data_IF_973434977439
#
_entry.id   IF_973434977439
#
_cell.length_a   1.000
_cell.length_b   1.000
_cell.length_c   1.000
_cell.angle_alpha   90.00
_cell.angle_beta   90.00
_cell.angle_gamma   90.00
#
_symmetry.space_group_name_H-M   'P 1'
#
loop_
_entity.id
_entity.type
_entity.pdbx_description
1 polymer ?
#
# COMPACT_ATOMS: atom_id res chain seq x y z
N UNK A 1 24.69 13.10 15.92
CA UNK A 1 24.75 11.85 16.14
C UNK A 1 23.55 11.95 17.56
N UNK A 2 22.42 11.74 16.67
CA UNK A 2 20.68 11.61 18.12
C UNK A 2 21.26 10.18 18.41
N UNK A 3 21.17 10.17 20.45
CA UNK A 3 21.11 9.06 20.68
C UNK A 3 19.67 8.64 21.93
N UNK A 4 18.94 7.75 21.32
CA UNK A 4 17.56 7.43 22.19
C UNK A 4 18.15 5.89 22.44
N UNK A 5 17.90 6.15 23.81
CA UNK A 5 18.36 4.69 24.93
C UNK A 5 17.40 4.51 25.60
N UNK A 6 16.28 5.26 26.23
CA UNK A 6 15.28 5.29 27.03
C UNK A 6 14.01 6.14 26.35
N UNK A 7 13.11 6.32 27.19
CA UNK A 7 11.82 6.77 27.01
C UNK A 7 11.89 8.22 27.21
N UNK A 8 12.89 8.78 28.35
CA UNK A 8 13.20 10.23 28.90
C UNK A 8 14.44 10.73 27.41
N UNK A 9 14.61 9.98 27.22
CA UNK A 9 15.81 10.34 26.03
C UNK A 9 15.10 10.48 24.87
N UNK A 10 13.98 9.93 24.46
CA UNK A 10 13.41 9.93 23.20
C UNK A 10 12.51 11.01 23.67
N UNK A 11 11.74 11.22 24.42
CA UNK A 11 10.65 12.31 24.98
C UNK A 11 11.98 13.46 24.96
N UNK A 12 12.71 13.62 25.54
CA UNK A 12 13.64 15.10 25.69
C UNK A 12 13.76 15.54 24.15
N UNK A 13 14.41 14.35 22.76
CA UNK A 13 15.00 14.81 21.68
C UNK A 13 13.10 15.60 21.28
N UNK A 14 12.30 14.35 20.89
CA UNK A 14 10.81 15.06 21.09
C UNK A 14 10.44 16.54 21.03
N UNK A 15 10.17 16.90 22.04
CA UNK A 15 9.85 18.05 22.73
C UNK A 15 9.97 19.46 21.85
N UNK A 16 11.50 19.36 21.62
CA UNK A 16 11.41 20.64 20.34
C UNK A 16 11.46 20.23 18.77
N UNK A 17 10.76 19.20 18.71
CA UNK A 17 10.51 18.46 17.01
C UNK A 17 8.86 19.36 16.86
N UNK A 18 8.75 19.75 15.39
CA UNK A 18 7.55 19.74 14.91
C UNK A 18 6.52 18.84 15.39
N UNK A 19 5.34 18.86 15.43
CA UNK A 19 4.21 18.07 15.39
C UNK A 19 4.06 17.07 14.20
N UNK A 20 5.16 17.65 12.66
CA UNK A 20 4.72 16.38 11.54
C UNK A 20 5.90 15.42 12.17
N UNK A 21 7.01 15.82 12.57
CA UNK A 21 8.11 14.84 12.94
C UNK A 21 7.46 13.88 14.09
N UNK A 22 7.10 14.44 15.02
CA UNK A 22 6.65 13.49 16.13
C UNK A 22 5.68 12.44 15.78
N UNK A 23 4.84 13.01 14.94
CA UNK A 23 3.97 11.93 13.98
C UNK A 23 4.45 10.74 13.43
N UNK A 24 5.36 11.28 12.74
CA UNK A 24 6.12 10.51 12.11
C UNK A 24 6.96 9.06 12.33
N UNK A 25 7.73 10.13 13.45
CA UNK A 25 8.48 9.32 14.38
C UNK A 25 8.05 7.87 15.33
N UNK A 26 6.63 8.62 15.88
CA UNK A 26 5.68 7.79 16.47
C UNK A 26 5.36 6.64 15.43
N UNK A 27 5.03 7.26 14.58
CA UNK A 27 4.73 5.48 13.16
C UNK A 27 5.42 4.49 13.28
N UNK A 28 6.86 5.13 12.73
CA UNK A 28 7.84 4.14 12.68
C UNK A 28 8.12 3.18 14.03
N UNK A 29 7.90 3.87 14.84
CA UNK A 29 8.10 3.11 16.41
C UNK A 29 6.74 1.91 16.24
N UNK A 30 5.67 2.65 16.49
CA UNK A 30 4.80 1.78 16.01
C UNK A 30 4.49 0.41 15.38
N UNK A 31 5.07 0.77 14.00
CA UNK A 31 5.35 0.10 13.04
C UNK A 31 6.36 -1.13 13.33
N UNK A 32 7.23 -1.22 13.51
CA UNK A 32 8.32 -2.03 14.54
C UNK A 32 7.30 -2.81 15.59
N UNK A 33 6.55 -2.29 15.92
CA UNK A 33 5.46 -2.90 17.27
C UNK A 33 4.78 -4.00 16.54
N UNK A 34 4.13 -3.48 15.56
CA UNK A 34 3.45 -3.98 14.72
C UNK A 34 3.08 -5.75 14.84
N UNK A 35 4.20 -6.33 14.80
CA UNK A 35 4.46 -8.33 14.81
C UNK A 35 3.78 -8.19 16.50
N UNK A 36 3.91 -7.97 17.31
CA UNK A 36 3.77 -8.09 18.41
C UNK A 36 2.00 -8.49 18.36
N UNK A 37 1.10 -8.65 17.74
CA UNK A 37 -0.25 -8.61 17.56
C UNK A 37 -0.03 -10.42 16.88
N UNK A 38 0.58 -11.00 16.66
CA UNK A 38 0.98 -11.96 15.57
C UNK A 38 0.97 -13.08 17.21
N UNK A 39 1.13 -12.73 18.34
CA UNK A 39 1.79 -13.44 19.54
C UNK A 39 -0.33 -14.00 20.13
N UNK A 40 -1.40 -12.96 19.36
CA UNK A 40 -2.58 -13.08 19.78
C UNK A 40 -3.23 -14.92 19.07
N UNK A 41 -4.55 -15.22 19.79
CA UNK A 41 -4.68 -16.55 18.87
C UNK A 41 -5.58 -16.12 17.73
N UNK A 42 -5.79 -16.65 17.23
CA UNK A 42 -6.30 -16.25 15.33
C UNK A 42 -7.90 -15.45 15.51
N UNK A 43 -9.02 -15.78 16.63
CA UNK A 43 -10.02 -15.28 16.96
C UNK A 43 -9.67 -13.86 17.27
N UNK A 44 -9.08 -13.99 18.38
CA UNK A 44 -8.57 -12.26 18.76
C UNK A 44 -7.83 -11.43 17.48
N UNK A 45 -6.91 -12.18 16.53
CA UNK A 45 -6.28 -11.83 15.67
C UNK A 45 -7.20 -11.59 14.70
N UNK A 46 -8.45 -11.96 14.28
CA UNK A 46 -9.28 -11.72 13.20
C UNK A 46 -10.24 -10.29 13.85
N UNK A 47 -10.37 -9.68 14.86
CA UNK A 47 -11.05 -8.34 15.66
C UNK A 47 -10.38 -7.87 15.04
N UNK A 48 -8.56 -7.77 15.70
CA UNK A 48 -7.24 -6.75 16.39
C UNK A 48 -6.91 -6.40 14.79
N UNK A 49 -6.56 -6.78 13.99
CA UNK A 49 -5.89 -6.66 13.14
C UNK A 49 -6.23 -5.54 12.09
N UNK A 50 -7.45 -5.17 11.65
CA UNK A 50 -7.91 -4.47 10.48
C UNK A 50 -7.87 -3.07 11.34
N UNK A 51 -8.15 -2.97 13.32
CA UNK A 51 -7.96 -1.39 13.39
C UNK A 51 -6.90 -0.96 13.89
N UNK A 52 -6.21 -1.88 14.23
CA UNK A 52 -4.64 -2.23 14.09
C UNK A 52 -3.91 -1.28 12.90
N UNK A 53 -3.74 -2.25 11.91
CA UNK A 53 -3.33 -1.52 10.89
C UNK A 53 -3.90 -0.38 10.27
N UNK A 54 -5.38 0.02 10.41
CA UNK A 54 -5.58 1.59 10.09
C UNK A 54 -5.47 2.40 11.06
N UNK A 55 -5.18 1.70 12.21
CA UNK A 55 -4.43 3.05 13.36
C UNK A 55 -2.89 3.25 12.64
N UNK A 56 -2.08 2.05 12.24
CA UNK A 56 -0.79 2.38 11.88
C UNK A 56 -1.08 3.35 10.74
N UNK A 57 -1.86 3.10 9.25
CA UNK A 57 -1.55 3.50 8.54
C UNK A 57 -2.16 5.14 8.39
N UNK A 58 -2.74 5.43 9.14
CA UNK A 58 -3.37 7.45 9.38
C UNK A 58 -1.77 7.83 9.70
N UNK A 59 -0.97 7.67 10.91
CA UNK A 59 -0.22 8.47 11.68
C UNK A 59 1.02 8.51 10.18
N UNK A 60 1.30 7.32 9.59
CA UNK A 60 2.20 7.42 8.66
C UNK A 60 2.17 8.53 7.26
N UNK A 61 0.61 8.52 6.79
CA UNK A 61 -0.08 9.21 5.40
C UNK A 61 0.04 10.83 6.51
N UNK A 62 -0.47 10.85 7.23
CA UNK A 62 -0.06 12.59 8.21
C UNK A 62 1.10 12.70 8.26
N UNK A 63 1.95 11.97 8.56
CA UNK A 63 3.91 12.63 8.41
C UNK A 63 4.09 13.09 7.15
N UNK A 64 3.53 12.46 6.11
CA UNK A 64 3.91 12.73 4.61
C UNK A 64 3.20 13.56 3.83
N UNK A 65 1.59 13.11 4.19
CA UNK A 65 0.57 14.27 3.22
C UNK A 65 -0.21 14.84 4.20
N UNK A 66 -0.69 15.75 5.44
CA UNK A 66 -1.05 16.53 6.14
C UNK A 66 -2.24 17.17 5.66
N UNK A 67 -3.31 16.67 5.43
CA UNK A 67 -4.53 17.06 4.97
C UNK A 67 -5.53 17.41 6.10
N UNK A 68 -6.67 18.70 6.09
CA UNK A 68 -6.91 18.85 7.14
C UNK A 68 -7.88 17.50 7.43
N UNK A 69 -8.08 16.54 6.53
CA UNK A 69 -9.27 15.76 6.70
C UNK A 69 -8.33 13.91 7.13
N UNK A 70 -7.10 13.83 7.00
CA UNK A 70 -6.13 12.97 7.80
C UNK A 70 -6.05 13.34 9.05
N UNK A 71 -5.92 14.89 9.18
CA UNK A 71 -5.92 15.07 10.89
C UNK A 71 -7.16 14.63 11.58
N UNK A 72 -7.82 14.56 10.85
CA UNK A 72 -9.60 14.28 11.73
C UNK A 72 -9.72 12.81 11.53
N UNK A 73 -9.22 11.86 10.51
CA UNK A 73 -9.36 10.30 10.31
C UNK A 73 -8.42 9.97 11.56
N UNK A 74 -7.25 10.46 12.16
CA UNK A 74 -6.12 10.05 12.64
C UNK A 74 -6.97 10.11 13.84
N UNK A 75 -7.72 11.16 14.68
CA UNK A 75 -8.49 11.26 15.84
C UNK A 75 -9.80 9.76 16.13
N UNK A 76 -10.44 9.37 14.97
CA UNK A 76 -11.02 8.42 14.86
C UNK A 76 -10.45 7.04 15.03
N UNK A 77 -9.33 6.71 14.36
CA UNK A 77 -8.55 5.69 14.14
C UNK A 77 -8.09 5.72 15.69
N UNK A 78 -7.54 6.36 16.49
CA UNK A 78 -6.69 6.24 17.47
C UNK A 78 -7.76 5.71 18.41
N UNK A 79 -9.13 6.45 19.17
CA UNK A 79 -10.07 5.74 19.60
C UNK A 79 -10.96 4.40 19.57
N UNK A 80 -10.85 3.94 17.67
CA UNK A 80 -10.96 2.34 17.82
C UNK A 80 -9.82 1.47 17.91
N UNK A 81 -8.79 1.60 18.10
CA UNK A 81 -7.68 0.99 18.33
C UNK A 81 -7.66 1.04 19.92
N UNK A 82 -7.58 2.55 20.88
CA UNK A 82 -7.68 1.87 21.93
C UNK A 82 -8.94 0.89 23.14
N UNK A 83 -10.05 0.88 22.12
CA UNK A 83 -11.37 -0.13 22.66
C UNK A 83 -11.02 -1.18 21.74
N UNK A 84 -10.32 -1.69 20.91
CA UNK A 84 -9.70 -2.93 20.70
C UNK A 84 -8.50 -3.50 21.75
N UNK A 85 -7.93 -2.28 22.21
CA UNK A 85 -6.77 -2.53 23.45
C UNK A 85 -7.37 -2.83 24.55
N UNK A 86 -8.55 -2.79 24.66
CA UNK A 86 -9.42 -2.96 26.17
C UNK A 86 -10.01 -4.41 26.25
N UNK A 87 -9.90 -4.95 25.32
CA UNK A 87 -10.56 -6.33 25.40
C UNK A 87 -9.36 -7.60 24.86
N UNK A 88 -8.19 -7.22 24.66
CA UNK A 88 -7.17 -8.09 24.50
C UNK A 88 -5.79 -7.92 25.60
N UNK A 89 -5.97 -7.81 26.82
CA UNK A 89 -5.46 -7.20 27.95
C UNK A 89 -5.68 -7.91 29.27
N UNK A 90 -6.63 -8.69 28.95
CA UNK A 90 -7.24 -9.70 30.00
C UNK A 90 -7.08 -11.76 29.77
N UNK A 91 -6.99 -11.95 28.86
CA UNK A 91 -6.78 -13.20 28.80
C UNK A 91 -5.66 -13.99 29.01
N UNK A 92 -4.27 -13.90 29.16
CA UNK A 92 -3.03 -14.37 29.20
C UNK A 92 -3.15 -14.40 30.82
N UNK A 93 -3.49 -13.88 31.64
CA UNK A 93 -2.89 -14.02 33.29
C UNK A 93 -4.19 -15.35 34.15
N UNK A 94 -5.42 -15.61 33.12
CA UNK A 94 -6.10 -16.72 33.83
C UNK A 94 -6.12 -17.97 33.30
N UNK A 95 -5.58 -18.35 32.82
CA UNK A 95 -4.88 -19.94 32.13
C UNK A 95 -3.94 -20.39 33.13
N UNK A 96 -3.18 -19.55 33.53
CA UNK A 96 -1.81 -20.24 34.72
C UNK A 96 -2.26 -20.07 35.89
N UNK A 97 -3.39 -19.73 36.47
CA UNK A 97 -4.32 -20.16 37.50
C UNK A 97 -5.13 -21.14 37.59
N UNK A 98 -5.70 -21.95 36.94
CA UNK A 98 -6.03 -23.11 36.72
C UNK A 98 -5.80 -24.37 36.56
N UNK A 99 -4.20 -24.04 36.66
CA UNK A 99 -3.16 -25.48 36.56
C UNK A 99 -2.72 -26.03 37.74
N UNK A 100 -2.72 -24.73 38.72
CA UNK A 100 -2.18 -25.16 39.95
C UNK A 100 -3.10 -25.94 40.93
N UNK A 101 -4.08 -26.16 40.62
CA UNK A 101 -4.92 -26.93 41.56
C UNK A 101 -4.88 -28.17 41.68
N UNK A 102 -4.20 -28.91 41.05
CA UNK A 102 -4.67 -30.61 40.65
C UNK A 102 -2.87 -31.52 40.36
N UNK A 103 -2.11 -31.10 41.42
CA UNK A 103 -0.78 -32.15 41.81
C UNK A 103 -0.57 -31.93 43.11
N UNK A 104 -1.27 -31.84 44.21
CA UNK A 104 -0.61 -32.19 45.69
C UNK A 104 -0.83 -33.97 45.51
N UNK A 105 0.49 -34.57 46.12
CA UNK A 105 0.88 -36.22 46.72
C UNK A 105 0.55 -36.60 45.99
N UNK A 106 2.35 -37.22 45.15
CA UNK A 106 2.38 -38.96 45.61
C UNK A 106 3.78 -38.64 45.20
N UNK A 107 5.08 -39.48 45.70
CA UNK A 107 6.50 -40.14 46.08
C UNK A 107 7.64 -38.97 45.72
N UNK A 108 8.11 -38.56 47.35
CA UNK A 108 9.45 -38.24 47.66
C UNK A 108 10.58 -39.10 47.55
N UNK A 109 11.29 -38.54 46.50
CA UNK A 109 12.64 -38.28 46.61
C UNK A 109 13.24 -37.96 45.57
N UNK A 110 12.69 -38.91 43.97
CA UNK A 110 12.56 -38.26 42.85
C UNK A 110 12.16 -36.86 42.34
N UNK A 111 10.92 -36.25 43.19
CA UNK A 111 10.66 -35.31 42.82
C UNK A 111 11.38 -33.83 43.27
N UNK A 112 12.63 -34.08 44.45
CA UNK A 112 13.00 -32.96 44.62
C UNK A 112 13.96 -32.48 43.33
N UNK A 113 14.79 -33.49 42.61
CA UNK A 113 15.28 -33.22 41.63
C UNK A 113 14.49 -33.13 40.24
N UNK A 114 13.77 -33.50 39.89
CA UNK A 114 12.93 -32.97 39.34
C UNK A 114 11.85 -31.74 39.12
N UNK A 115 11.92 -31.32 40.14
CA UNK A 115 11.14 -30.07 40.80
C UNK A 115 12.62 -29.08 41.10
N UNK A 116 13.94 -29.02 40.83
CA UNK A 116 14.83 -28.23 40.77
C UNK A 116 15.27 -27.74 38.90
N UNK A 117 15.13 -29.29 38.70
CA UNK A 117 15.14 -28.84 37.29
C UNK A 117 14.41 -28.63 36.31
N UNK A 118 13.19 -28.84 37.33
CA UNK A 118 11.18 -27.71 36.83
C UNK A 118 11.70 -25.88 37.26
N UNK A 119 12.27 -25.81 38.16
CA UNK A 119 12.37 -24.37 38.45
C UNK A 119 13.84 -23.48 38.02
N UNK A 120 14.57 -24.44 37.44
CA UNK A 120 16.09 -24.14 37.12
C UNK A 120 15.32 -23.47 35.53
N UNK A 121 14.46 -24.83 34.65
CA UNK A 121 14.29 -24.25 33.40
C UNK A 121 13.28 -23.11 33.26
N UNK A 122 12.46 -22.94 34.34
CA UNK A 122 11.19 -21.52 34.88
C UNK A 122 12.35 -20.68 34.40
N UNK A 123 13.16 -20.63 35.44
CA UNK A 123 14.32 -19.65 35.96
C UNK A 123 15.51 -19.31 34.49
N UNK A 124 15.70 -20.39 33.63
CA UNK A 124 16.01 -20.01 32.98
C UNK A 124 15.43 -19.44 31.78
N UNK A 125 14.13 -20.18 31.33
CA UNK A 125 13.31 -19.05 30.44
C UNK A 125 12.70 -17.83 30.82
N UNK A 126 12.85 -17.70 32.14
CA UNK A 126 12.38 -15.93 32.27
C UNK A 126 13.52 -14.65 31.98
N UNK A 127 14.95 -15.63 32.46
CA UNK A 127 16.08 -15.03 31.96
C UNK A 127 16.21 -14.45 30.69
N UNK A 128 15.91 -15.66 29.98
CA UNK A 128 15.89 -15.60 28.60
C UNK A 128 14.85 -14.73 27.56
N UNK A 129 13.45 -15.30 28.32
CA UNK A 129 12.50 -13.65 28.16
C UNK A 129 12.91 -12.55 28.46
N UNK A 130 13.12 -12.05 29.61
CA UNK A 130 14.31 -11.12 30.00
C UNK A 130 15.56 -10.41 29.05
N UNK A 131 15.78 -12.00 28.85
CA UNK A 131 17.31 -11.34 28.12
C UNK A 131 17.01 -10.78 26.46
N UNK A 132 15.61 -11.22 25.80
CA UNK A 132 14.89 -10.83 24.80
C UNK A 132 13.98 -9.81 24.70
N UNK A 133 14.07 -9.78 26.08
CA UNK A 133 12.91 -8.40 25.92
C UNK A 133 13.78 -6.98 26.00
N UNK A 134 15.12 -7.22 26.34
CA UNK A 134 16.50 -6.08 26.91
C UNK A 134 16.88 -6.12 25.36
N UNK A 135 17.07 -7.08 24.70
CA UNK A 135 18.02 -7.27 23.17
C UNK A 135 16.61 -6.70 22.01
N UNK A 136 15.57 -6.91 22.46
CA UNK A 136 14.09 -5.94 21.65
C UNK A 136 14.26 -4.72 22.19
N UNK A 137 13.95 -4.04 23.18
CA UNK A 137 14.20 -2.84 23.76
C UNK A 137 15.67 -2.04 22.98
N UNK A 138 16.47 -2.82 22.98
CA UNK A 138 18.00 -2.04 22.82
C UNK A 138 18.03 -1.91 21.08
N UNK A 139 17.52 -3.05 20.03
CA UNK A 139 17.23 -2.91 18.89
C UNK A 139 16.15 -1.63 18.65
N UNK A 140 15.22 -1.65 19.14
CA UNK A 140 14.01 -0.38 18.70
C UNK A 140 14.74 0.65 19.49
N UNK A 141 15.47 1.22 20.35
CA UNK A 141 15.78 2.30 20.95
C UNK A 141 17.03 2.57 19.43
N UNK A 142 18.27 1.94 18.85
CA UNK A 142 18.91 1.45 18.16
C UNK A 142 18.55 1.83 16.96
N UNK A 143 17.40 1.66 16.68
CA UNK A 143 16.33 1.78 15.15
C UNK A 143 15.88 3.18 15.46
N UNK A 144 15.35 3.71 16.69
CA UNK A 144 15.37 4.90 17.01
C UNK A 144 15.93 6.27 16.54
N UNK A 145 17.34 6.02 17.35
CA UNK A 145 18.43 6.39 17.24
C UNK A 145 19.01 6.69 15.56
N UNK A 146 18.40 5.90 14.93
CA UNK A 146 19.17 6.26 13.38
C UNK A 146 17.63 7.27 12.82
N UNK A 147 16.46 6.60 13.27
CA UNK A 147 15.35 7.16 12.25
C UNK A 147 15.42 9.32 12.95
N UNK A 148 15.81 9.30 14.47
CA UNK A 148 16.44 10.22 15.07
C UNK A 148 17.30 11.18 14.02
N UNK A 149 17.75 10.63 13.62
CA UNK A 149 19.64 11.11 12.57
C UNK A 149 18.97 11.45 11.42
N UNK A 150 18.84 10.90 11.08
CA UNK A 150 18.10 11.03 9.13
C UNK A 150 17.26 11.78 8.88
N UNK A 151 15.83 12.32 9.87
CA UNK A 151 15.04 13.31 10.22
C UNK A 151 15.75 14.95 9.65
N UNK A 152 16.78 15.17 10.16
CA UNK A 152 17.65 16.34 9.81
C UNK A 152 17.75 17.14 8.44
N UNK A 153 18.20 16.24 7.35
CA UNK A 153 17.97 16.92 5.92
C UNK A 153 17.30 16.53 5.38
N UNK A 154 16.80 15.73 5.11
CA UNK A 154 16.18 14.59 4.08
C UNK A 154 14.20 14.59 3.83
N UNK A 155 13.77 15.15 4.92
CA UNK A 155 12.45 15.44 5.38
C UNK A 155 11.63 14.12 5.69
N UNK A 156 10.16 14.40 5.42
CA UNK A 156 9.03 12.88 6.38
C UNK A 156 9.10 12.20 5.36
N UNK A 157 9.41 12.15 4.76
CA UNK A 157 9.46 10.54 3.41
C UNK A 157 10.79 10.08 3.52
N UNK A 158 12.07 10.80 3.58
CA UNK A 158 12.97 9.70 3.40
C UNK A 158 12.99 8.65 4.70
N UNK A 159 12.48 8.96 5.77
CA UNK A 159 12.28 8.49 6.78
C UNK A 159 11.67 7.00 6.72
N UNK A 160 10.35 7.12 5.74
CA UNK A 160 9.82 5.87 5.17
C UNK A 160 10.33 5.08 4.28
N UNK A 161 11.70 5.32 3.60
CA UNK A 161 12.25 5.00 2.36
C UNK A 161 13.71 3.81 3.04
N UNK A 162 13.53 4.33 4.47
CA UNK A 162 14.33 3.74 5.09
C UNK A 162 14.29 1.85 6.18
N UNK A 163 15.03 1.27 5.68
CA UNK A 163 13.80 -0.31 6.40
C UNK A 163 13.68 0.22 7.95
N UNK A 164 12.68 -0.44 8.52
CA UNK A 164 12.45 -0.56 9.76
C UNK A 164 13.32 -0.30 10.99
N UNK A 165 14.44 -1.87 10.31
CA UNK A 165 15.36 -2.63 11.26
C UNK A 165 16.64 -2.22 10.59
N UNK A 166 17.32 -0.78 10.40
CA UNK A 166 18.63 -0.15 9.16
C UNK A 166 20.02 -1.03 9.96
N UNK A 167 19.81 -0.99 11.42
CA UNK A 167 20.93 -1.13 12.49
C UNK A 167 21.22 -2.72 12.60
N UNK A 168 19.99 -3.20 12.76
CA UNK A 168 20.44 -4.73 13.25
C UNK A 168 19.12 -5.84 12.58
N UNK A 169 18.96 -6.46 12.45
CA UNK A 169 17.42 -7.64 12.42
C UNK A 169 16.45 -7.58 13.25
N UNK A 170 15.14 -7.68 12.74
CA UNK A 170 14.14 -7.69 13.73
C UNK A 170 14.28 -8.40 14.76
N UNK A 171 13.87 -8.34 16.36
CA UNK A 171 14.38 -8.92 17.45
C UNK A 171 13.32 -10.56 17.11
N UNK A 172 13.94 -11.66 17.41
CA UNK A 172 13.95 -12.98 17.56
C UNK A 172 12.22 -12.98 17.41
N UNK A 173 11.51 -12.26 18.95
CA UNK A 173 10.45 -12.55 18.85
C UNK A 173 9.48 -11.69 18.32
N UNK A 174 9.84 -10.60 17.83
CA UNK A 174 8.91 -10.11 17.09
C UNK A 174 8.63 -10.65 15.57
N UNK A 175 10.33 -11.39 15.12
CA UNK A 175 9.95 -11.95 13.83
C UNK A 175 9.02 -13.29 13.75
N UNK A 176 9.20 -14.23 14.90
CA UNK A 176 8.15 -14.86 15.36
C UNK A 176 6.50 -14.96 15.43
N UNK A 177 6.28 -13.00 16.10
CA UNK A 177 5.02 -12.88 15.39
C UNK A 177 4.81 -12.36 14.78
N UNK A 178 5.53 -11.95 13.76
CA UNK A 178 5.55 -11.44 12.27
C UNK A 178 5.75 -12.38 11.57
N UNK A 179 5.88 -14.13 11.75
CA UNK A 179 5.81 -15.33 10.75
C UNK A 179 4.66 -15.53 11.19
N UNK A 180 3.64 -15.52 12.66
CA UNK A 180 2.29 -15.88 12.55
C UNK A 180 1.44 -15.05 11.83
N UNK A 181 1.67 -13.49 11.92
CA UNK A 181 0.70 -12.35 11.52
C UNK A 181 0.94 -12.97 10.12
N UNK A 182 2.04 -12.97 9.27
CA UNK A 182 2.09 -13.63 7.60
C UNK A 182 1.09 -14.46 7.23
N UNK A 183 1.13 -15.37 8.55
CA UNK A 183 0.44 -16.97 8.33
C UNK A 183 -0.98 -16.14 7.78
N UNK A 184 -1.61 -15.92 9.15
CA UNK A 184 -3.13 -15.53 9.40
C UNK A 184 -3.24 -14.38 7.94
N UNK A 185 -2.27 -13.61 7.10
CA UNK A 185 -2.74 -12.88 6.35
C UNK A 185 -2.83 -13.63 5.00
N UNK A 186 -2.02 -14.87 4.57
CA UNK A 186 -1.81 -15.64 3.74
C UNK A 186 -2.88 -16.83 3.38
N UNK A 187 -3.64 -16.95 4.85
CA UNK A 187 -4.61 -17.48 4.62
C UNK A 187 -6.05 -17.16 4.37
N UNK A 188 -6.16 -15.97 4.13
CA UNK A 188 -7.05 -15.19 2.75
C UNK A 188 -6.60 -14.28 2.58
N UNK A 189 -5.67 -13.88 1.16
CA UNK A 189 -5.36 -12.87 0.80
C UNK A 189 -6.15 -12.32 0.21
N UNK A 190 -6.80 -12.13 -0.63
CA UNK A 190 -8.31 -11.64 -0.85
C UNK A 190 -8.62 -10.26 -0.10
N UNK A 191 -8.77 -10.60 1.49
CA UNK A 191 -9.30 -9.67 2.87
C UNK A 191 -7.92 -9.03 2.89
N UNK A 192 -6.55 -9.67 3.05
CA UNK A 192 -5.35 -9.21 3.76
C UNK A 192 -4.46 -8.94 3.24
N UNK A 193 -4.17 -9.62 1.87
CA UNK A 193 -3.01 -9.49 0.82
C UNK A 193 -3.03 -7.66 0.62
N UNK A 194 -3.69 -6.82 0.58
CA UNK A 194 -3.00 -5.40 0.72
C UNK A 194 -2.17 -4.95 2.03
N UNK A 195 -2.91 -5.22 3.55
CA UNK A 195 -2.35 -4.82 4.31
C UNK A 195 -0.82 -6.01 4.52
N UNK A 196 -0.70 -6.95 3.66
CA UNK A 196 0.49 -7.82 4.38
C UNK A 196 1.46 -7.39 3.31
N UNK A 197 1.19 -6.71 2.05
CA UNK A 197 2.20 -5.91 1.08
C UNK A 197 2.57 -4.53 1.62
N UNK A 198 1.66 -3.67 2.26
CA UNK A 198 1.70 -2.52 2.26
C UNK A 198 2.79 -2.52 4.06
N UNK A 199 2.44 -3.77 5.10
CA UNK A 199 3.99 -3.73 6.22
C UNK A 199 4.85 -4.19 5.73
N UNK A 200 4.97 -5.42 4.55
CA UNK A 200 5.84 -5.56 4.39
C UNK A 200 6.74 -4.36 2.91
N UNK A 201 6.28 -3.72 2.60
CA UNK A 201 6.85 -2.26 1.84
C UNK A 201 7.09 -1.34 3.14
N UNK A 202 6.59 -1.20 4.04
CA UNK A 202 7.28 -0.23 5.01
C UNK A 202 8.34 -0.98 6.02
N UNK A 203 8.34 -2.19 6.18
CA UNK A 203 9.77 -3.05 6.59
C UNK A 203 10.45 -3.14 6.02
N UNK A 204 10.67 -3.14 4.62
CA UNK A 204 11.56 -3.08 3.78
C UNK A 204 12.30 -1.41 3.43
N UNK A 205 11.40 -0.40 3.70
CA UNK A 205 11.89 0.74 3.48
C UNK A 205 11.44 0.95 1.84
N UNK A 206 10.20 0.49 1.35
CA UNK A 206 9.42 0.68 0.16
C UNK A 206 8.03 0.78 0.36
N UNK A 207 7.96 1.90 0.78
CA UNK A 207 6.39 2.07 0.78
C UNK A 207 5.61 2.47 -0.61
N UNK A 208 4.18 2.15 -0.09
CA UNK A 208 3.26 2.03 -1.74
C UNK A 208 3.08 4.06 -1.56
N UNK A 209 2.80 3.59 -2.91
CA UNK A 209 2.79 5.05 -3.57
C UNK A 209 1.62 5.87 -2.38
N UNK A 210 2.16 7.44 -1.80
CA UNK A 210 1.38 7.62 -0.89
C UNK A 210 0.21 8.43 -1.02
N UNK A 211 -0.25 8.68 -2.29
CA UNK A 211 -1.33 9.35 -2.60
C UNK A 211 -2.36 8.11 -2.88
N UNK A 212 -2.09 6.85 -2.85
CA UNK A 212 -2.87 5.81 -3.11
C UNK A 212 -3.34 5.42 -1.41
N UNK A 213 -2.13 5.26 -0.27
CA UNK A 213 -2.25 5.22 0.82
C UNK A 213 -3.53 6.17 1.58
N UNK A 214 -2.89 7.55 0.88
CA UNK A 214 -4.23 8.58 1.61
C UNK A 214 -5.57 8.45 0.95
N UNK A 215 -5.79 8.02 0.00
CA UNK A 215 -7.03 7.68 -0.66
C UNK A 215 -7.53 6.43 0.83
N UNK A 216 -6.83 5.48 0.72
CA UNK A 216 -7.18 4.45 1.83
C UNK A 216 -7.37 5.02 2.65
N UNK A 217 -6.48 5.89 3.69
CA UNK A 217 -6.73 6.16 4.79
C UNK A 217 -8.48 7.34 4.60
N UNK A 218 -8.55 7.74 3.71
CA UNK A 218 -10.02 8.52 3.53
C UNK A 218 -11.17 7.54 3.24
N UNK A 219 -10.78 6.64 3.52
CA UNK A 219 -12.17 5.69 3.55
C UNK A 219 -13.38 5.82 4.47
N UNK A 220 -14.28 5.96 4.26
CA UNK A 220 -15.11 6.38 5.38
C UNK A 220 -15.62 5.76 6.38
N UNK A 221 -15.64 6.53 7.55
CA UNK A 221 -15.63 5.21 8.96
C UNK A 221 -16.75 4.27 8.64
N UNK A 222 -17.76 4.28 8.13
CA UNK A 222 -19.32 3.48 8.03
C UNK A 222 -18.54 2.53 7.09
N UNK A 223 -17.67 2.28 6.36
CA UNK A 223 -16.91 1.00 5.87
C UNK A 223 -16.43 0.52 6.26
N UNK A 224 -15.23 0.92 7.09
CA UNK A 224 -14.21 0.56 7.99
C UNK A 224 -15.11 -0.36 9.01
N UNK A 225 -16.49 -0.43 9.94
CA UNK A 225 -17.15 -0.77 10.36
C UNK A 225 -17.66 -1.88 9.81
N UNK A 226 -18.01 -2.15 8.33
CA UNK A 226 -18.62 -3.27 7.67
C UNK A 226 -17.72 -4.25 7.99
N UNK A 227 -16.36 -4.50 8.48
CA UNK A 227 -15.53 -5.49 8.74
C UNK A 227 -14.61 -5.52 7.50
N UNK A 228 -13.46 -6.74 7.66
CA UNK A 228 -12.36 -6.61 6.66
C UNK A 228 -12.23 -6.98 5.32
N UNK A 229 -13.56 -8.00 5.02
CA UNK A 229 -13.88 -8.62 4.12
C UNK A 229 -14.71 -7.35 3.02
N UNK A 230 -15.43 -6.50 3.70
CA UNK A 230 -15.90 -5.33 2.95
C UNK A 230 -14.98 -4.10 2.91
N UNK A 231 -13.91 -3.85 3.98
CA UNK A 231 -12.63 -3.00 3.27
C UNK A 231 -12.09 -3.39 2.56
N UNK A 232 -11.74 -4.50 2.49
CA UNK A 232 -11.00 -5.06 1.20
C UNK A 232 -11.53 -5.08 -0.09
N UNK A 233 -12.74 -5.67 0.11
CA UNK A 233 -13.10 -5.01 -1.42
C UNK A 233 -13.26 -3.33 -1.85
N UNK A 234 -13.20 -2.12 -0.68
CA UNK A 234 -13.19 -1.03 -0.92
C UNK A 234 -11.97 -0.41 -1.85
N UNK A 235 -11.11 -1.08 -0.97
CA UNK A 235 -9.42 -1.05 -1.14
C UNK A 235 -8.88 -1.67 -2.28
N UNK A 236 -9.77 -2.65 -2.72
CA UNK A 236 -9.19 -2.98 -4.42
C UNK A 236 -9.86 -2.29 -5.47
N UNK A 237 -11.08 -1.70 -5.27
CA UNK A 237 -11.79 -0.26 -5.93
C UNK A 237 -10.79 0.75 -6.22
N UNK A 238 -10.48 1.25 -5.20
CA UNK A 238 -9.54 2.40 -4.47
C UNK A 238 -7.94 2.05 -5.69
N UNK A 239 -8.07 0.68 -5.23
CA UNK A 239 -6.14 0.55 -6.21
C UNK A 239 -6.57 0.60 -7.64
N UNK A 240 -7.67 -0.20 -7.80
CA UNK A 240 -7.75 -0.07 -9.10
C UNK A 240 -8.15 1.22 -9.98
N UNK A 241 -8.78 2.12 -9.39
CA UNK A 241 -9.31 3.35 -9.55
C UNK A 241 -7.90 4.43 -9.96
N UNK A 242 -6.69 4.15 -9.01
CA UNK A 242 -5.87 4.93 -9.20
C UNK A 242 -5.18 4.52 -10.22
N UNK A 243 -4.63 3.10 -10.19
CA UNK A 243 -3.98 2.46 -11.50
C UNK A 243 -4.34 3.11 -12.70
N UNK A 244 -5.69 2.93 -12.52
CA UNK A 244 -6.36 3.51 -14.47
C UNK A 244 -5.88 5.08 -14.51
N UNK A 245 -6.28 5.97 -13.08
CA UNK A 245 -5.87 7.20 -13.33
C UNK A 245 -4.95 7.32 -13.64
N UNK A 246 -3.82 6.49 -13.41
CA UNK A 246 -2.10 6.67 -13.04
C UNK A 246 -2.09 6.68 -15.52
N UNK A 247 -2.59 5.43 -15.54
CA UNK A 247 -2.19 4.92 -16.98
C UNK A 247 -2.72 5.76 -18.03
N UNK A 248 -4.55 6.60 -17.22
CA UNK A 248 -4.60 7.79 -18.20
C UNK A 248 -3.77 8.94 -18.43
N UNK A 249 -2.99 9.51 -17.34
CA UNK A 249 -2.07 10.15 -17.20
C UNK A 249 -1.04 10.31 -17.98
N UNK A 250 -0.46 9.19 -18.07
CA UNK A 250 1.00 8.49 -18.41
C UNK A 250 0.70 8.34 -20.02
N UNK A 251 -0.48 8.21 -20.32
CA UNK A 251 -0.95 8.12 -21.79
C UNK A 251 -1.11 9.29 -22.30
N UNK A 252 -1.82 10.22 -21.62
CA UNK A 252 -2.04 11.85 -22.25
C UNK A 252 -0.41 12.42 -22.25
N UNK A 253 0.48 11.85 -21.62
CA UNK A 253 1.45 12.98 -21.20
C UNK A 253 2.66 12.34 -22.53
N UNK A 254 2.54 11.29 -22.92
CA UNK A 254 3.26 10.72 -23.65
C UNK A 254 2.65 10.94 -25.23
N UNK A 255 1.24 11.15 -25.13
CA UNK A 255 0.72 11.71 -26.29
C UNK A 255 1.05 13.35 -26.46
N UNK A 256 1.54 14.06 -25.68
CA UNK A 256 1.31 15.35 -25.46
C UNK A 256 2.76 15.68 -25.76
N UNK A 257 4.08 15.07 -25.30
CA UNK A 257 5.32 14.65 -26.20
C UNK A 257 5.82 14.26 -27.14
N UNK A 258 4.52 13.88 -27.70
CA UNK A 258 5.04 12.63 -29.06
C UNK A 258 4.38 13.92 -30.14
N UNK A 259 3.52 14.96 -29.22
CA UNK A 259 2.81 16.19 -30.43
C UNK A 259 3.75 17.48 -30.55
N UNK A 260 4.34 17.85 -29.60
CA UNK A 260 5.93 18.91 -29.49
C UNK A 260 6.95 18.48 -29.83
N UNK A 261 7.37 17.26 -30.00
CA UNK A 261 8.59 16.71 -30.44
C UNK A 261 8.53 17.16 -32.11
N UNK A 262 7.65 17.48 -32.42
CA UNK A 262 6.97 18.01 -34.32
C UNK A 262 7.28 19.14 -34.53
N UNK A 263 7.71 20.35 -33.36
CA UNK A 263 7.56 21.84 -33.24
C UNK A 263 8.81 22.16 -33.16
N UNK A 264 9.88 21.27 -33.25
CA UNK A 264 11.15 21.51 -32.85
C UNK A 264 11.95 22.39 -34.02
N UNK A 265 13.04 23.43 -33.21
CA UNK A 265 13.35 24.57 -33.64
C UNK A 265 14.54 24.65 -35.07
N UNK A 266 14.11 24.57 -36.12
CA UNK A 266 14.29 24.46 -37.24
C UNK A 266 14.31 23.08 -38.46
N UNK A 267 13.10 23.20 -39.05
CA UNK A 267 13.14 22.12 -40.55
C UNK A 267 12.50 22.07 -41.00
N UNK A 268 11.41 22.78 -41.67
CA UNK A 268 10.90 22.62 -43.17
C UNK A 268 9.39 22.20 -43.19
N UNK A 269 8.83 23.00 -44.37
CA UNK A 269 7.69 23.26 -44.61
C UNK A 269 6.95 22.06 -44.81
N UNK A 270 5.33 21.86 -44.31
CA UNK A 270 4.64 20.76 -44.48
C UNK A 270 4.88 20.11 -45.73
N UNK A 271 4.75 19.09 -45.86
CA UNK A 271 4.88 18.29 -47.77
C UNK A 271 2.81 18.26 -47.81
N UNK A 272 2.06 18.69 -48.61
CA UNK A 272 1.32 19.52 -49.52
C UNK A 272 0.08 18.48 -48.65
N UNK A 273 -0.94 19.34 -48.33
CA UNK A 273 -1.92 18.47 -47.62
C UNK A 273 -2.71 17.65 -48.67
N UNK A 274 -2.39 15.93 -48.09
CA UNK A 274 -2.99 14.49 -48.75
C UNK A 274 -4.39 15.15 -48.65
N UNK A 275 -4.93 15.13 -50.11
CA UNK A 275 -6.39 15.93 -49.78
C UNK A 275 -7.81 15.02 -48.66
N UNK A 276 -7.59 13.93 -48.66
CA UNK A 276 -7.66 12.79 -47.49
C UNK A 276 -7.11 12.69 -46.53
N UNK A 277 -7.43 13.76 -45.65
CA UNK A 277 -6.49 13.10 -44.14
C UNK A 277 -7.19 12.26 -43.65
N UNK A 278 -5.88 11.09 -43.64
CA UNK A 278 -6.52 9.60 -43.77
C UNK A 278 -7.29 9.00 -43.00
N UNK A 279 -8.41 8.24 -43.14
CA UNK A 279 -9.30 8.01 -42.44
C UNK A 279 -9.10 7.84 -40.77
N UNK A 280 -7.51 7.39 -40.74
CA UNK A 280 -7.03 6.91 -39.23
C UNK A 280 -6.72 8.70 -38.13
N UNK A 281 -6.80 9.31 -38.99
CA UNK A 281 -6.71 10.75 -38.31
C UNK A 281 -7.78 11.03 -37.95
N UNK A 282 -8.99 10.89 -38.10
CA UNK A 282 -10.46 11.38 -37.86
C UNK A 282 -10.74 9.57 -37.00
N UNK A 283 -10.02 8.86 -37.24
CA UNK A 283 -10.24 7.55 -36.46
C UNK A 283 -9.54 7.29 -34.83
N UNK A 284 -8.45 8.06 -35.09
CA UNK A 284 -7.78 8.11 -33.50
C UNK A 284 -8.36 9.35 -32.91
N UNK A 285 -8.71 10.07 -33.29
CA UNK A 285 -9.62 11.14 -32.60
C UNK A 285 -10.42 10.38 -31.87
N UNK A 286 -11.38 9.45 -32.53
CA UNK A 286 -12.30 8.16 -31.40
C UNK A 286 -11.75 7.96 -30.49
N UNK A 287 -10.38 7.82 -29.69
CA UNK A 287 -9.70 7.04 -28.72
C UNK A 287 -10.05 8.22 -27.30
N UNK A 288 -9.95 9.49 -28.01
CA UNK A 288 -9.96 10.73 -26.89
C UNK A 288 -11.46 10.94 -26.12
N UNK A 289 -12.47 10.79 -27.36
CA UNK A 289 -13.68 11.08 -26.41
C UNK A 289 -14.14 9.73 -25.25
N UNK A 290 -13.98 8.37 -25.70
CA UNK A 290 -14.04 7.25 -25.11
C UNK A 290 -13.02 7.60 -23.28
N UNK A 291 -12.12 8.39 -24.08
CA UNK A 291 -10.67 8.62 -22.65
C UNK A 291 -11.37 9.35 -21.56
N UNK A 292 -11.87 10.48 -22.29
CA UNK A 292 -12.45 11.41 -21.66
C UNK A 292 -14.00 10.90 -20.82
N UNK A 293 -14.37 10.34 -21.33
CA UNK A 293 -16.02 9.66 -20.95
C UNK A 293 -15.34 8.58 -19.71
N UNK A 294 -14.59 8.00 -19.58
CA UNK A 294 -13.35 7.18 -18.71
C UNK A 294 -13.12 7.96 -17.70
N UNK A 295 -12.50 9.50 -17.85
CA UNK A 295 -12.42 10.18 -16.82
C UNK A 295 -13.59 11.11 -16.04
N UNK A 296 -14.47 10.96 -16.96
CA UNK A 296 -15.87 11.35 -16.27
C UNK A 296 -16.29 10.56 -15.11
N UNK A 297 -16.28 8.69 -15.50
CA UNK A 297 -16.57 7.96 -14.91
C UNK A 297 -15.37 8.36 -13.30
N UNK A 298 -14.75 8.51 -13.49
CA UNK A 298 -13.23 8.45 -13.03
C UNK A 298 -13.90 9.45 -11.50
N UNK A 299 -13.93 10.52 -12.07
CA UNK A 299 -14.97 11.76 -11.20
C UNK A 299 -16.33 11.82 -10.88
N UNK A 300 -17.02 10.89 -10.71
CA UNK A 300 -18.13 10.80 -10.57
C UNK A 300 -18.10 9.94 -9.12
N UNK A 301 -19.53 10.57 -8.21
CA UNK A 301 -19.21 10.15 -6.99
C UNK A 301 -20.40 9.05 -7.06
N UNK A 302 -20.72 8.38 -7.97
CA UNK A 302 -21.31 7.43 -8.46
C UNK A 302 -20.89 6.45 -9.64
N UNK A 303 -19.73 5.95 -9.92
CA UNK A 303 -19.52 5.32 -11.19
C UNK A 303 -20.24 4.72 -11.58
N UNK A 304 -20.87 4.70 -12.81
CA UNK A 304 -21.35 3.11 -13.42
C UNK A 304 -20.62 2.00 -14.04
N UNK A 305 -20.54 1.20 -13.37
CA UNK A 305 -20.20 -0.27 -14.26
C UNK A 305 -20.36 -0.23 -15.57
N UNK A 306 -21.43 -0.02 -16.08
CA UNK A 306 -22.11 -0.35 -16.80
C UNK A 306 -21.51 0.57 -18.51
N UNK A 307 -21.94 1.79 -17.73
CA UNK A 307 -20.88 3.07 -18.95
C UNK A 307 -19.74 2.37 -19.01
N UNK A 308 -18.64 1.80 -17.80
CA UNK A 308 -17.50 1.70 -17.94
C UNK A 308 -16.91 0.59 -19.04
N UNK A 309 -18.18 -0.79 -18.94
CA UNK A 309 -17.60 -1.28 -20.09
C UNK A 309 -18.17 -0.90 -21.24
N UNK A 310 -18.84 -0.03 -21.43
CA UNK A 310 -19.20 0.46 -22.96
C UNK A 310 -18.26 1.21 -23.37
N UNK A 311 -17.42 2.12 -22.93
CA UNK A 311 -16.07 2.73 -22.99
C UNK A 311 -15.27 1.68 -23.28
N UNK A 312 -15.31 0.78 -22.49
CA UNK A 312 -13.76 -0.29 -22.72
C UNK A 312 -14.23 -0.81 -23.86
N UNK A 313 -15.43 -1.19 -24.46
CA UNK A 313 -15.69 -1.81 -25.59
C UNK A 313 -15.67 -1.16 -26.87
N UNK A 314 -15.94 0.69 -26.95
CA UNK A 314 -15.00 1.77 -27.71
C UNK A 314 -13.56 1.45 -27.43
N UNK A 315 -13.00 1.69 -26.60
CA UNK A 315 -11.52 1.25 -26.78
C UNK A 315 -10.84 0.12 -27.40
N UNK A 316 -11.85 -1.04 -27.49
CA UNK A 316 -11.09 -2.13 -27.89
C UNK A 316 -11.10 -2.01 -29.39
N UNK A 317 -12.11 -1.54 -29.77
CA UNK A 317 -13.06 -1.29 -30.93
C UNK A 317 -11.75 -0.76 -32.13
N UNK A 318 -11.63 0.36 -30.80
CA UNK A 318 -10.26 0.82 -31.95
C UNK A 318 -9.05 0.39 -32.02
N UNK A 319 -8.65 -0.26 -31.04
CA UNK A 319 -7.19 -0.68 -30.49
C UNK A 319 -7.20 -2.01 -31.62
N UNK A 320 -8.35 -2.83 -31.71
CA UNK A 320 -8.04 -3.64 -33.16
C UNK A 320 -8.34 -3.07 -34.37
N UNK A 321 -9.25 -2.05 -34.38
CA UNK A 321 -8.92 -1.11 -36.04
C UNK A 321 -7.34 -0.50 -36.38
N UNK A 322 -6.96 0.26 -35.10
CA UNK A 322 -5.13 0.42 -35.59
C UNK A 322 -4.24 -0.82 -35.62
N UNK A 323 -4.90 -1.62 -35.09
CA UNK A 323 -3.61 -3.13 -34.95
C UNK A 323 -3.80 -3.46 -36.78
N UNK A 324 -4.95 -3.80 -36.99
CA UNK A 324 -5.64 -4.00 -38.36
C UNK A 324 -5.19 -3.44 -39.41
N UNK A 325 -4.95 -1.89 -39.59
CA UNK A 325 -4.45 -0.94 -40.17
C UNK A 325 -2.84 -0.93 -40.20
N UNK A 326 -2.11 -1.14 -39.07
CA UNK A 326 -0.73 -1.63 -38.81
C UNK A 326 0.00 -3.01 -39.73
N UNK A 327 -1.11 -3.69 -39.80
CA UNK A 327 -0.88 -4.96 -40.48
C UNK A 327 -1.12 -4.93 -41.74
N UNK A 328 -2.25 -4.20 -42.15
CA UNK A 328 -2.79 -3.75 -43.83
C UNK A 328 -1.64 -2.96 -44.28
N UNK A 329 -0.57 -2.22 -43.41
CA UNK A 329 0.68 -1.35 -43.70
C UNK A 329 1.91 -2.40 -43.83
N UNK A 330 1.91 -2.70 -42.66
CA UNK A 330 3.32 -3.87 -42.81
C UNK A 330 3.36 -4.53 -44.07
N UNK A 331 1.75 -5.32 -44.70
CA UNK A 331 1.59 -5.88 -46.06
C UNK A 331 2.36 -4.95 -46.95
N UNK A 332 2.32 -3.15 -47.19
CA UNK A 332 2.62 -2.65 -47.95
C UNK A 332 4.16 -2.21 -47.53
N UNK A 333 4.89 -2.60 -46.66
CA UNK A 333 6.26 -1.89 -46.12
C UNK A 333 7.45 -2.62 -47.14
N UNK A 334 7.49 -1.92 -48.42
CA UNK A 334 8.40 -1.82 -49.28
C UNK A 334 8.92 -0.36 -49.10
N UNK A 335 7.97 0.08 -49.29
CA UNK A 335 8.09 1.96 -49.47
C UNK A 335 8.13 2.68 -48.33
N UNK A 336 10.16 3.13 -48.40
CA UNK A 336 10.63 4.02 -47.13
C UNK A 336 9.96 5.20 -46.88
N UNK A 337 8.76 5.97 -47.44
CA UNK A 337 8.17 7.10 -47.26
C UNK A 337 6.89 6.91 -46.44
N UNK A 338 6.88 5.99 -46.02
CA UNK A 338 6.02 5.81 -44.37
C UNK A 338 6.73 6.37 -43.88
N UNK A 339 7.92 6.32 -43.32
CA UNK A 339 8.57 7.24 -41.99
C UNK A 339 8.19 8.65 -41.80
N UNK A 340 7.98 9.35 -42.71
CA UNK A 340 7.49 10.78 -42.67
C UNK A 340 5.95 10.98 -42.94
N UNK A 341 5.12 10.01 -43.51
CA UNK A 341 3.63 10.19 -43.64
C UNK A 341 2.55 9.92 -42.54
N UNK A 342 2.49 9.83 -41.17
CA UNK A 342 1.65 9.94 -40.69
C UNK A 342 1.00 11.37 -39.93
N UNK A 343 0.05 12.12 -40.59
CA UNK A 343 -0.07 13.46 -39.82
C UNK A 343 -1.11 13.35 -38.68
N UNK A 344 -0.02 14.20 -38.03
CA UNK A 344 -1.04 15.07 -37.21
C UNK A 344 -2.48 14.99 -35.93
N UNK A 345 -1.96 14.26 -35.50
CA UNK A 345 -2.79 14.10 -34.26
C UNK A 345 -3.17 13.01 -33.21
N UNK A 346 -2.16 12.65 -32.93
CA UNK A 346 -1.84 11.73 -31.97
C UNK A 346 -1.58 10.08 -32.25
N UNK A 347 -3.03 9.84 -33.26
CA UNK A 347 -3.01 9.06 -33.67
C UNK A 347 -2.39 7.73 -34.10
N UNK A 348 -1.21 8.20 -34.88
CA UNK A 348 0.42 7.03 -35.13
C UNK A 348 0.99 6.55 -33.75
N UNK A 349 0.91 7.18 -32.73
CA UNK A 349 1.47 7.37 -31.59
C UNK A 349 1.11 5.84 -31.30
N UNK A 350 0.05 5.78 -30.98
CA UNK A 350 -1.13 4.40 -30.36
C UNK A 350 -1.20 3.18 -31.85
N UNK A 351 -0.49 3.56 -32.83
CA UNK A 351 -1.02 2.80 -33.83
C UNK A 351 0.43 1.99 -33.56
N UNK A 352 1.27 2.58 -33.25
CA UNK A 352 3.08 2.16 -32.99
C UNK A 352 3.69 1.49 -30.90
N UNK A 353 2.27 2.04 -30.32
CA UNK A 353 2.64 1.64 -29.15
C UNK A 353 0.91 1.03 -28.59
N UNK A 354 0.46 0.21 -29.24
CA UNK A 354 -0.68 -0.48 -28.75
C UNK A 354 -0.53 -0.99 -27.36
N UNK A 355 0.23 -1.39 -26.94
CA UNK A 355 0.12 -1.81 -25.55
C UNK A 355 0.15 -0.18 -23.84
N UNK A 356 0.40 0.63 -24.45
CA UNK A 356 -0.05 1.75 -23.92
C UNK A 356 -1.99 1.95 -23.80
N UNK A 357 -2.24 1.45 -24.85
CA UNK A 357 -3.61 1.71 -24.86
C UNK A 357 -4.51 0.41 -24.22
N UNK A 358 -3.96 -0.84 -24.32
CA UNK A 358 -3.85 -2.00 -23.94
C UNK A 358 -3.86 -1.96 -22.52
N UNK A 359 -2.81 -0.98 -22.09
CA UNK A 359 -2.98 -1.14 -20.21
C UNK A 359 -3.76 -0.21 -19.86
N UNK A 360 -4.71 0.95 -19.90
CA UNK A 360 -5.55 1.72 -20.01
C UNK A 360 -6.57 0.92 -19.76
N UNK A 361 -6.84 -0.21 -21.18
CA UNK A 361 -8.09 -1.09 -21.03
C UNK A 361 -8.35 -1.86 -20.17
N UNK A 362 -6.88 -2.58 -19.68
CA UNK A 362 -7.16 -3.65 -18.70
C UNK A 362 -7.18 -2.96 -17.29
N UNK A 363 -6.42 -1.93 -16.79
CA UNK A 363 -7.10 -0.94 -15.76
C UNK A 363 -8.35 -1.08 -15.71
N UNK A 364 -9.25 -0.05 -16.84
CA UNK A 364 -10.16 0.01 -16.61
C UNK A 364 -11.08 -1.12 -16.36
N UNK A 365 -10.95 -2.59 -16.60
CA UNK A 365 -11.49 -3.98 -16.73
C UNK A 365 -11.49 -3.73 -15.19
N UNK A 366 -10.74 -4.16 -14.51
CA UNK A 366 -9.84 -4.03 -13.54
C UNK A 366 -10.99 -3.27 -12.37
N UNK A 367 -10.80 -1.88 -12.17
CA UNK A 367 -11.75 -1.34 -11.69
C UNK A 367 -13.22 -1.27 -12.14
N UNK A 368 -13.90 -1.72 -13.12
CA UNK A 368 -15.16 -2.25 -13.48
C UNK A 368 -15.32 -3.22 -12.83
N UNK A 369 -14.69 -4.32 -12.63
CA UNK A 369 -14.82 -5.59 -11.57
C UNK A 369 -14.99 -5.23 -10.08
N UNK A 370 -14.02 -4.71 -9.48
CA UNK A 370 -13.87 -4.04 -8.13
C UNK A 370 -15.12 -3.44 -7.80
N UNK A 371 -15.58 -2.76 -8.69
CA UNK A 371 -16.79 -1.89 -8.45
C UNK A 371 -17.99 -2.68 -8.79
N UNK A 372 -17.83 -3.84 -9.44
CA UNK A 372 -18.87 -4.62 -9.17
C UNK A 372 -19.30 -5.71 -8.07
N UNK A 373 -17.87 -5.83 -7.84
CA UNK A 373 -17.65 -6.99 -6.39
C UNK A 373 -18.34 -6.24 -4.87
N UNK A 374 -18.40 -4.68 -5.41
CA UNK A 374 -18.96 -3.86 -3.90
C UNK A 374 -20.44 -3.49 -4.07
N UNK A 375 -20.95 -3.17 -5.07
CA UNK A 375 -22.24 -3.12 -5.51
C UNK A 375 -22.99 -4.28 -4.80
N UNK A 376 -22.56 -5.79 -5.06
CA UNK A 376 -23.34 -7.07 -4.86
C UNK A 376 -22.92 -7.28 -3.45
#
# INVERSE_FOLDING_TARGET
MVEITDYESAEAWLKDKSRAVQVAFAARCALRALPGIGWADDATLGDIALPVMRAMLIPGVAGTCPTPEIRQASAAAAHSASAAHFSAAFSAASAAYAADSAASAAAHSAAASASAAAHSAAAAAHSAADSAAFSAHSAAFSAASEDATSLDPAGLQALFVTPLWPVAPMPEGLSEGFAKLRAFWDADPDTWGFWRDWYQGMLDGQPMDWALQEKIALIPKEDWEKGAAHVAGVIAEIRARFDLEKRIAELESELALASQDRLGIGGNHPPEPIEEAPAIAKELVIVWGPIQELKEELQAEDPDPSRIAQIVGLLLSALRKGLGWCAAKADLAVDTTIKWGIPAAGGGYLALNPDKLEQVIHAAQTWQTALQNILN
#
